data_IF_849472746579
#
_entry.id   IF_849472746579
#
_cell.length_a   1.000
_cell.length_b   1.000
_cell.length_c   1.000
_cell.angle_alpha   90.00
_cell.angle_beta   90.00
_cell.angle_gamma   90.00
#
_symmetry.space_group_name_H-M   'P 1'
#
loop_
_entity.id
_entity.type
_entity.pdbx_description
1 polymer ?
#
# COMPACT_ATOMS: atom_id res chain seq x y z
N UNK A 1 -12.32 28.18 4.46
CA UNK A 1 -12.51 29.47 4.96
C UNK A 1 -13.99 30.05 5.33
N UNK A 2 -15.03 29.01 4.42
CA UNK A 2 -16.51 29.41 4.22
C UNK A 2 -17.28 29.20 5.83
N UNK A 3 -16.71 29.68 6.96
CA UNK A 3 -16.94 29.60 8.23
C UNK A 3 -17.71 28.35 8.83
N UNK A 4 -18.16 28.84 9.88
CA UNK A 4 -19.29 27.36 10.61
C UNK A 4 -19.83 26.16 10.00
N UNK A 5 -20.67 27.07 9.15
CA UNK A 5 -21.70 26.43 8.42
C UNK A 5 -21.46 26.28 6.98
N UNK A 6 -20.49 26.81 6.29
CA UNK A 6 -20.08 26.95 4.88
C UNK A 6 -20.71 28.63 4.37
N UNK A 7 -21.66 29.20 5.34
CA UNK A 7 -22.31 30.41 4.32
C UNK A 7 -21.41 31.75 4.50
N UNK A 8 -20.08 31.84 4.32
CA UNK A 8 -19.20 32.68 4.77
C UNK A 8 -20.05 34.10 4.99
N UNK A 9 -20.78 33.49 6.39
CA UNK A 9 -21.04 35.09 6.85
C UNK A 9 -20.72 35.87 7.61
N UNK A 10 -19.19 35.54 8.34
CA UNK A 10 -18.39 36.60 8.48
C UNK A 10 -16.61 36.44 7.79
N UNK A 11 -16.87 36.06 6.64
CA UNK A 11 -15.90 36.31 5.84
C UNK A 11 -16.16 36.44 3.76
N UNK A 12 -15.94 37.82 3.58
CA UNK A 12 -16.12 37.24 2.41
C UNK A 12 -15.50 36.76 1.21
N UNK A 13 -16.50 35.45 0.72
CA UNK A 13 -15.87 34.84 -0.80
C UNK A 13 -14.61 34.96 -1.49
N UNK A 14 -14.55 36.44 -1.60
CA UNK A 14 -13.05 36.91 -1.95
C UNK A 14 -11.93 36.76 -1.58
N UNK A 15 -11.86 36.49 0.05
CA UNK A 15 -10.50 36.07 0.60
C UNK A 15 -10.11 34.87 0.34
N UNK A 16 -11.25 33.84 0.83
CA UNK A 16 -10.97 32.50 0.11
C UNK A 16 -10.09 31.90 -1.11
N UNK A 17 -10.76 32.84 -2.18
CA UNK A 17 -10.33 33.04 -3.60
C UNK A 17 -8.84 33.11 -3.44
N UNK A 18 -8.61 34.34 -3.08
CA UNK A 18 -7.30 35.03 -2.89
C UNK A 18 -6.07 34.01 -1.88
N UNK A 19 -6.57 33.71 -1.15
CA UNK A 19 -5.76 32.69 -0.25
C UNK A 19 -5.22 31.76 -1.10
N UNK A 20 -6.67 30.64 -1.64
CA UNK A 20 -6.56 29.98 -2.43
C UNK A 20 -5.09 30.27 -3.68
N UNK A 21 -5.37 31.01 -4.56
CA UNK A 21 -4.88 31.16 -5.81
C UNK A 21 -3.12 31.42 -5.17
N UNK A 22 -2.99 32.09 -4.06
CA UNK A 22 -1.53 32.70 -3.44
C UNK A 22 -1.19 30.74 -3.06
N UNK A 23 -1.72 30.11 -2.43
CA UNK A 23 -1.45 28.69 -1.94
C UNK A 23 -1.54 27.86 -3.27
N UNK A 24 -1.78 27.99 -4.90
CA UNK A 24 -1.65 26.85 -5.24
C UNK A 24 -3.17 25.81 -4.99
N UNK A 25 -4.08 26.55 -3.93
CA UNK A 25 -5.18 25.61 -4.13
C UNK A 25 -6.37 25.65 -4.55
N UNK A 26 -7.55 25.13 -4.57
CA UNK A 26 -8.78 25.28 -5.13
C UNK A 26 -9.94 25.57 -3.81
N UNK A 27 -10.80 26.44 -3.81
CA UNK A 27 -11.47 26.26 -3.65
C UNK A 27 -12.44 25.39 -3.09
N UNK A 28 -12.91 24.67 -2.32
CA UNK A 28 -14.12 23.83 -2.11
C UNK A 28 -15.14 23.95 -1.56
N UNK A 29 -16.62 23.56 -2.03
CA UNK A 29 -17.41 23.90 -1.98
C UNK A 29 -18.31 22.88 -0.14
N UNK A 30 -18.03 23.36 0.69
CA UNK A 30 -18.33 22.56 2.05
C UNK A 30 -19.17 23.37 3.02
N UNK A 31 -19.71 22.59 4.18
CA UNK A 31 -20.33 22.34 5.22
C UNK A 31 -19.70 23.06 6.27
N UNK A 32 -19.48 22.81 7.49
CA UNK A 32 -18.18 22.90 8.26
C UNK A 32 -17.15 22.17 8.18
N UNK A 33 -17.38 20.74 7.51
CA UNK A 33 -16.19 20.29 6.66
C UNK A 33 -16.38 19.70 5.49
N UNK A 34 -15.48 19.48 4.98
CA UNK A 34 -15.19 18.88 3.64
C UNK A 34 -15.93 17.52 3.37
N UNK A 35 -16.09 17.36 1.85
CA UNK A 35 -16.58 16.22 1.75
C UNK A 35 -15.31 14.91 1.91
N UNK A 36 -16.00 13.59 2.52
CA UNK A 36 -15.04 12.86 2.91
C UNK A 36 -14.51 11.84 2.25
N UNK A 37 -14.98 12.45 0.57
CA UNK A 37 -14.46 11.37 -0.30
C UNK A 37 -13.02 11.39 -0.75
N UNK A 38 -12.70 12.48 -0.62
CA UNK A 38 -11.15 13.27 -0.77
C UNK A 38 -10.29 12.15 -0.30
N UNK A 39 -10.70 11.84 1.45
CA UNK A 39 -9.92 11.20 2.04
C UNK A 39 -9.98 10.35 1.77
N UNK A 40 -10.67 9.66 1.60
CA UNK A 40 -11.40 7.69 0.93
C UNK A 40 -10.78 7.70 -0.26
N UNK A 41 -10.35 8.48 -1.04
CA UNK A 41 -9.33 8.33 -2.21
C UNK A 41 -8.07 8.50 -2.12
N UNK A 42 -7.18 8.96 -1.16
CA UNK A 42 -6.21 9.52 -0.49
C UNK A 42 -5.73 7.69 0.05
N UNK A 43 -6.71 7.47 1.13
CA UNK A 43 -6.57 6.00 1.40
C UNK A 43 -6.75 5.05 0.33
N UNK A 44 -7.67 5.07 -0.33
CA UNK A 44 -7.73 4.12 -1.63
C UNK A 44 -6.21 4.25 -2.19
N UNK A 45 -5.71 5.19 -2.64
CA UNK A 45 -4.41 5.53 -3.29
C UNK A 45 -3.12 4.47 -2.34
N UNK A 46 -2.62 4.70 -0.90
CA UNK A 46 -2.39 4.16 -0.31
C UNK A 46 -2.67 3.09 0.06
N UNK A 47 -3.67 1.54 -0.22
CA UNK A 47 -3.95 1.15 0.11
C UNK A 47 -3.74 0.08 -1.34
N UNK A 48 -4.07 0.48 -2.99
CA UNK A 48 -3.58 -0.01 -3.87
C UNK A 48 -2.20 0.04 -3.80
N UNK A 49 -1.26 1.33 -3.42
CA UNK A 49 0.16 0.94 -3.72
C UNK A 49 0.20 -0.35 -2.65
N UNK A 50 0.00 -0.91 -1.46
CA UNK A 50 0.04 -1.86 -0.92
C UNK A 50 -0.40 -3.29 -1.45
N UNK A 51 -1.32 -2.99 -2.30
CA UNK A 51 -1.80 -4.10 -2.83
C UNK A 51 -1.10 -4.80 -4.11
N UNK A 52 -0.40 -3.73 -4.69
CA UNK A 52 0.37 -3.95 -6.15
C UNK A 52 1.62 -4.19 -5.31
N UNK A 53 2.26 -3.75 -3.94
CA UNK A 53 3.39 -4.47 -3.50
C UNK A 53 2.91 -5.40 -2.52
N UNK A 54 1.89 -6.45 -2.39
CA UNK A 54 1.84 -7.58 -1.52
C UNK A 54 1.72 -8.32 -3.03
N UNK A 55 1.75 -7.93 -4.26
CA UNK A 55 0.83 -8.89 -5.44
C UNK A 55 2.41 -9.48 -5.72
N UNK A 56 3.88 -8.38 -5.56
CA UNK A 56 4.95 -8.76 -5.80
C UNK A 56 5.22 -9.75 -4.75
N UNK A 57 5.36 -9.29 -3.64
CA UNK A 57 5.93 -10.27 -2.54
C UNK A 57 5.35 -11.27 -2.50
N UNK A 58 3.94 -11.58 -2.48
CA UNK A 58 3.26 -12.71 -2.71
C UNK A 58 4.16 -13.98 -3.59
N UNK A 59 4.29 -13.57 -5.13
CA UNK A 59 4.80 -13.64 -5.97
C UNK A 59 6.78 -14.20 -5.24
N UNK A 60 7.10 -13.40 -5.14
CA UNK A 60 8.37 -13.78 -4.45
C UNK A 60 8.89 -14.98 -3.13
N UNK A 61 7.54 -14.95 -2.54
CA UNK A 61 7.07 -16.13 -1.48
C UNK A 61 7.11 -17.23 -2.03
N UNK A 62 6.41 -17.36 -3.44
CA UNK A 62 6.34 -18.67 -3.97
C UNK A 62 7.60 -19.22 -4.62
N UNK A 63 8.46 -18.10 -5.19
CA UNK A 63 9.65 -18.56 -5.87
C UNK A 63 10.68 -18.34 -4.49
N UNK A 64 10.75 -18.35 -3.47
CA UNK A 64 11.46 -18.72 -2.34
C UNK A 64 11.28 -20.12 -2.14
N UNK A 65 10.23 -20.52 -1.86
CA UNK A 65 9.73 -22.06 -1.78
C UNK A 65 11.19 -22.98 -1.69
N UNK A 66 11.33 -24.11 -0.94
CA UNK A 66 12.24 -25.03 -1.13
C UNK A 66 11.70 -25.94 -1.98
N UNK A 67 10.57 -26.07 -3.02
CA UNK A 67 10.45 -27.06 -3.76
C UNK A 67 11.39 -25.76 -5.44
N UNK A 68 11.43 -24.46 -4.87
CA UNK A 68 10.87 -24.20 -6.31
C UNK A 68 12.32 -22.99 -6.20
N UNK A 69 13.01 -22.70 -5.44
CA UNK A 69 14.33 -22.38 -5.08
C UNK A 69 14.97 -21.11 -6.09
N UNK A 70 13.75 -20.53 -6.82
CA UNK A 70 14.41 -19.50 -8.17
C UNK A 70 14.70 -18.11 -7.38
N UNK A 71 14.45 -17.69 -6.35
CA UNK A 71 14.58 -16.50 -5.80
C UNK A 71 14.86 -16.23 -4.61
N UNK A 72 15.71 -15.71 -3.94
CA UNK A 72 15.64 -15.28 -2.56
C UNK A 72 15.40 -14.01 -2.18
N UNK A 73 15.34 -13.63 -1.03
CA UNK A 73 15.63 -12.57 -0.24
C UNK A 73 17.08 -12.21 0.03
N UNK A 74 17.53 -11.14 -0.50
CA UNK A 74 19.64 -10.75 0.02
C UNK A 74 19.33 -10.82 1.33
N UNK A 75 20.67 -11.86 2.14
CA UNK A 75 20.81 -11.92 3.57
C UNK A 75 22.18 -11.19 4.07
N UNK A 76 21.95 -10.12 5.00
CA UNK A 76 23.18 -9.90 5.51
C UNK A 76 24.11 -10.44 6.36
N UNK A 77 25.37 -10.64 5.82
CA UNK A 77 26.06 -10.86 6.76
C UNK A 77 25.94 -11.22 8.66
N UNK A 78 25.63 -12.20 9.17
CA UNK A 78 25.03 -11.83 10.36
C UNK A 78 23.69 -12.29 10.86
N UNK A 79 22.90 -11.82 9.72
CA UNK A 79 21.15 -11.88 9.69
C UNK A 79 21.04 -13.55 10.14
N UNK A 80 20.53 -13.40 10.88
CA UNK A 80 19.42 -15.07 11.99
C UNK A 80 18.25 -14.58 11.22
N UNK A 81 18.26 -15.85 10.14
CA UNK A 81 16.95 -16.28 9.45
C UNK A 81 16.01 -16.87 10.50
N UNK A 82 16.20 -17.68 11.47
CA UNK A 82 15.62 -18.09 12.46
C UNK A 82 15.92 -18.32 14.04
N UNK A 83 15.70 -18.37 15.09
CA UNK A 83 16.31 -18.15 16.62
C UNK A 83 16.76 -19.90 16.31
N UNK A 84 15.97 -20.82 16.25
CA UNK A 84 16.19 -22.06 16.24
C UNK A 84 16.54 -22.91 14.90
N UNK A 85 16.61 -22.49 13.85
CA UNK A 85 17.77 -23.52 12.83
C UNK A 85 18.54 -22.33 12.05
N UNK A 86 19.74 -22.11 11.86
CA UNK A 86 20.75 -21.00 11.76
C UNK A 86 20.52 -21.22 9.92
N UNK A 87 20.31 -22.29 9.23
CA UNK A 87 20.11 -22.40 7.66
C UNK A 87 19.06 -21.61 7.38
N UNK A 88 17.92 -21.89 7.73
CA UNK A 88 16.24 -21.17 7.90
C UNK A 88 16.77 -19.68 7.22
N UNK A 89 16.19 -19.63 6.19
CA UNK A 89 15.72 -18.07 5.25
C UNK A 89 14.79 -18.30 5.20
N UNK A 90 13.48 -17.10 6.12
CA UNK A 90 12.34 -16.69 6.08
C UNK A 90 12.21 -15.58 4.88
N UNK A 91 11.20 -15.18 3.67
CA UNK A 91 11.19 -13.87 3.72
C UNK A 91 10.45 -13.24 4.14
N UNK A 92 11.19 -12.29 5.34
CA UNK A 92 10.35 -11.77 5.83
C UNK A 92 10.31 -10.15 5.67
N UNK A 93 10.74 -9.62 4.94
CA UNK A 93 10.27 -8.44 3.75
C UNK A 93 9.24 -8.48 3.24
N UNK A 94 9.20 -9.50 2.36
CA UNK A 94 7.31 -10.02 1.71
C UNK A 94 6.54 -10.63 2.69
N UNK A 95 6.58 -11.27 3.82
CA UNK A 95 6.01 -11.37 4.59
C UNK A 95 5.41 -9.60 5.25
N UNK A 96 6.48 -9.23 5.39
CA UNK A 96 6.09 -8.35 6.40
C UNK A 96 5.21 -6.70 5.39
N UNK A 97 5.26 -7.10 4.30
CA UNK A 97 4.62 -6.38 3.06
C UNK A 97 3.33 -6.78 3.23
N UNK A 98 3.01 -8.13 2.70
CA UNK A 98 1.80 -8.75 2.67
C UNK A 98 0.96 -8.59 3.84
N UNK A 99 1.58 -8.37 5.20
CA UNK A 99 0.91 -8.47 6.24
C UNK A 99 0.62 -6.78 6.20
N UNK A 100 1.22 -5.94 5.99
CA UNK A 100 0.81 -4.27 6.43
C UNK A 100 0.04 -3.80 5.28
N UNK A 101 -0.22 -4.54 4.23
CA UNK A 101 -0.99 -4.28 2.89
C UNK A 101 -2.48 -4.51 3.56
N UNK A 102 -2.52 -5.37 4.27
CA UNK A 102 -3.86 -5.74 4.79
C UNK A 102 -4.54 -4.89 5.78
N UNK A 103 -3.77 -4.16 6.54
CA UNK A 103 -3.98 -2.72 7.40
C UNK A 103 -3.95 -2.08 6.89
N UNK A 104 -3.06 -1.55 5.34
CA UNK A 104 -4.12 -0.29 4.80
C UNK A 104 -5.50 -0.35 4.02
N UNK A 105 -5.93 -1.60 3.59
CA UNK A 105 -7.58 -2.09 3.27
C UNK A 105 -8.29 -1.28 4.27
N UNK A 106 -7.77 -2.11 5.56
CA UNK A 106 -8.52 -1.96 6.84
C UNK A 106 -8.84 -0.92 6.64
N UNK A 107 -7.78 0.32 6.90
CA UNK A 107 -8.05 2.11 6.81
C UNK A 107 -8.77 2.59 5.91
N UNK A 108 -8.60 2.01 4.60
CA UNK A 108 -9.25 2.18 3.47
C UNK A 108 -11.01 2.03 3.96
N UNK A 109 -11.38 1.19 4.19
CA UNK A 109 -12.80 0.79 4.95
C UNK A 109 -12.85 1.50 6.03
N UNK A 110 -12.02 1.92 6.85
CA UNK A 110 -12.49 2.55 7.97
C UNK A 110 -12.53 4.47 7.33
N UNK A 111 -12.27 4.35 6.25
CA UNK A 111 -12.17 6.00 5.71
C UNK A 111 -13.19 5.94 4.58
N UNK A 112 -14.07 4.95 3.79
CA UNK A 112 -15.02 4.88 3.17
C UNK A 112 -16.18 5.00 4.02
N UNK A 113 -16.24 4.36 5.67
CA UNK A 113 -17.77 4.75 5.94
C UNK A 113 -17.50 6.30 6.72
N UNK A 114 -16.51 7.10 6.71
CA UNK A 114 -16.91 8.40 7.03
C UNK A 114 -17.18 9.20 5.64
N UNK A 115 -17.49 8.59 4.71
CA UNK A 115 -18.25 9.23 3.68
C UNK A 115 -19.82 9.86 4.52
N UNK A 116 -20.37 9.73 4.83
CA UNK A 116 -21.11 9.31 4.94
C UNK A 116 -21.79 9.78 6.65
N UNK A 117 -22.19 11.38 6.46
CA UNK A 117 -22.36 12.18 7.67
C UNK A 117 -23.55 12.73 8.04
N UNK A 118 -24.16 12.81 9.20
CA UNK A 118 -25.23 13.36 9.67
C UNK A 118 -25.18 15.03 9.80
N UNK A 119 -26.28 14.89 8.06
CA UNK A 119 -26.36 16.63 7.95
C UNK A 119 -25.26 17.42 7.67
N UNK A 120 -25.06 18.57 8.23
CA UNK A 120 -23.73 19.33 7.62
C UNK A 120 -22.30 18.80 8.53
N UNK A 121 -22.56 18.10 9.89
CA UNK A 121 -21.76 17.53 10.44
C UNK A 121 -21.91 16.20 10.83
N UNK A 122 -21.19 15.46 11.21
CA UNK A 122 -21.02 14.18 12.38
C UNK A 122 -19.02 14.29 11.95
N UNK A 123 -19.30 14.10 14.13
CA UNK A 123 -17.74 14.26 14.49
C UNK A 123 -16.88 12.85 14.63
N UNK A 124 -17.80 11.88 14.29
CA UNK A 124 -17.59 10.34 14.46
C UNK A 124 -16.27 10.18 13.87
N UNK A 125 -16.38 10.93 12.15
CA UNK A 125 -15.33 10.80 11.48
C UNK A 125 -13.81 10.87 11.85
N UNK A 126 -14.06 12.19 12.76
CA UNK A 126 -13.11 13.19 13.19
C UNK A 126 -11.65 12.07 14.36
N UNK A 127 -12.42 10.87 15.05
CA UNK A 127 -11.09 10.19 15.42
C UNK A 127 -11.32 9.13 14.96
N UNK A 128 -11.54 8.54 14.09
CA UNK A 128 -11.25 7.59 12.66
C UNK A 128 -10.13 8.06 12.01
N UNK A 129 -10.18 9.18 11.40
CA UNK A 129 -8.77 10.25 10.62
C UNK A 129 -7.72 10.37 11.37
N UNK A 130 -7.90 10.28 12.75
CA UNK A 130 -6.91 10.89 13.54
C UNK A 130 -5.83 9.49 13.82
N UNK A 131 -6.32 8.29 13.47
CA UNK A 131 -5.62 7.17 12.93
C UNK A 131 -5.34 6.77 12.00
N UNK A 132 -6.03 6.61 10.92
CA UNK A 132 -6.01 6.01 9.80
C UNK A 132 -5.15 6.91 8.79
N UNK A 133 -5.45 7.97 8.72
CA UNK A 133 -4.41 8.82 8.04
C UNK A 133 -3.10 8.91 8.29
N UNK A 134 -2.73 9.16 9.25
CA UNK A 134 -1.42 9.07 9.66
C UNK A 134 -0.74 7.60 9.57
N UNK A 135 -1.60 6.63 10.14
CA UNK A 135 -1.10 5.24 9.91
C UNK A 135 -0.92 4.83 8.52
N UNK A 136 -1.80 5.41 7.19
CA UNK A 136 -1.75 4.88 6.13
C UNK A 136 -0.94 5.73 5.70
N UNK A 137 -0.59 6.84 5.69
CA UNK A 137 0.98 7.40 5.22
C UNK A 137 2.25 6.91 5.71
N UNK A 138 2.27 6.65 7.05
CA UNK A 138 3.40 5.96 7.85
C UNK A 138 3.71 4.68 6.80
N UNK A 139 2.46 3.53 6.92
CA UNK A 139 2.97 2.43 6.41
C UNK A 139 2.61 2.05 4.20
N UNK A 140 2.47 3.19 3.99
CA UNK A 140 2.40 3.20 2.35
C UNK A 140 4.14 3.98 2.11
N UNK A 141 4.69 4.82 3.07
CA UNK A 141 5.68 4.78 2.74
C UNK A 141 6.68 3.96 3.48
N UNK A 142 6.70 3.32 4.60
CA UNK A 142 7.36 1.77 5.28
C UNK A 142 7.24 0.59 4.02
N UNK A 143 6.02 0.21 3.22
CA UNK A 143 6.32 -0.73 2.60
C UNK A 143 6.52 -0.57 1.48
N UNK A 144 6.64 0.59 0.68
CA UNK A 144 7.51 0.96 -0.84
C UNK A 144 9.00 1.29 -0.42
N UNK A 145 9.42 1.64 1.04
CA UNK A 145 11.07 1.55 0.97
C UNK A 145 11.13 0.51 1.45
N UNK A 146 10.80 -0.43 2.09
CA UNK A 146 11.12 -2.05 2.38
C UNK A 146 10.98 -2.75 0.69
N UNK A 147 9.78 -2.75 0.02
CA UNK A 147 9.72 -3.11 -1.41
C UNK A 147 10.73 -3.25 -2.08
N UNK A 148 11.36 -1.62 -2.31
CA UNK A 148 12.60 -0.78 -2.95
C UNK A 148 13.94 -1.51 -2.32
N UNK A 149 13.93 -1.92 -1.30
CA UNK A 149 15.39 -2.42 -0.39
C UNK A 149 15.18 -4.33 -0.97
N UNK A 150 14.06 -5.03 -0.93
CA UNK A 150 13.71 -6.35 -1.31
C UNK A 150 14.09 -6.26 -2.83
N UNK A 151 13.57 -5.91 -3.61
CA UNK A 151 13.79 -5.97 -4.90
C UNK A 151 15.31 -5.67 -4.81
N UNK A 152 16.11 -4.59 -4.88
CA UNK A 152 17.34 -4.21 -5.17
C UNK A 152 18.50 -5.61 -4.29
N UNK A 153 17.82 -5.98 -3.02
CA UNK A 153 18.74 -7.48 -2.57
C UNK A 153 18.38 -8.84 -3.01
N UNK A 154 17.55 -9.02 -4.26
CA UNK A 154 17.17 -10.08 -4.67
C UNK A 154 18.47 -10.75 -5.20
N UNK A 155 18.21 -12.32 -5.02
CA UNK A 155 19.54 -13.06 -5.55
C UNK A 155 18.65 -14.11 -6.52
N UNK A 156 19.17 -14.05 -7.50
CA UNK A 156 18.21 -14.89 -8.56
C UNK A 156 19.17 -16.32 -9.01
N UNK A 157 18.70 -17.34 -9.18
CA UNK A 157 19.51 -18.25 -9.11
C UNK A 157 18.94 -19.34 -10.65
N UNK A 158 19.20 -18.22 -11.75
CA UNK A 158 19.08 -18.84 -12.90
C UNK A 158 19.12 -20.32 -13.46
N UNK A 159 20.52 -21.05 -13.29
CA UNK A 159 20.50 -22.36 -13.12
C UNK A 159 19.54 -23.05 -12.52
N UNK A 160 18.59 -23.14 -11.29
CA UNK A 160 17.12 -23.21 -10.82
C UNK A 160 16.26 -23.00 -11.44
N UNK A 161 15.83 -22.20 -11.85
CA UNK A 161 15.11 -21.23 -13.54
C UNK A 161 15.03 -22.49 -14.25
N UNK A 162 15.83 -22.71 -15.08
CA UNK A 162 16.31 -23.38 -16.31
C UNK A 162 16.14 -25.10 -16.00
N UNK A 163 16.51 -25.60 -14.61
CA UNK A 163 16.17 -26.84 -14.25
C UNK A 163 14.66 -27.03 -14.06
N UNK A 164 14.10 -25.82 -13.13
CA UNK A 164 12.66 -26.09 -13.07
C UNK A 164 11.86 -26.28 -14.70
N UNK A 165 12.17 -25.35 -15.72
CA UNK A 165 11.68 -25.43 -16.66
C UNK A 165 11.47 -26.52 -17.48
N UNK A 166 12.86 -27.20 -17.55
CA UNK A 166 12.64 -28.55 -18.17
C UNK A 166 12.34 -29.70 -17.10
N UNK A 167 11.98 -29.42 -15.70
CA UNK A 167 11.86 -30.64 -14.90
C UNK A 167 10.65 -31.58 -15.85
N UNK A 168 9.64 -30.70 -16.56
CA UNK A 168 8.19 -31.55 -16.88
C UNK A 168 8.73 -32.07 -18.69
N UNK A 169 10.21 -32.56 -18.88
CA UNK A 169 10.89 -33.06 -20.25
C UNK A 169 10.01 -32.52 -21.30
N UNK A 170 10.17 -31.10 -21.37
CA UNK A 170 9.20 -30.45 -22.51
C UNK A 170 8.16 -30.09 -22.74
N UNK A 171 7.01 -30.72 -21.52
CA UNK A 171 5.93 -30.30 -21.74
C UNK A 171 5.61 -28.81 -22.09
N UNK A 172 5.99 -28.16 -21.22
CA UNK A 172 5.78 -26.46 -20.93
C UNK A 172 5.68 -26.36 -22.78
N UNK A 173 6.32 -26.92 -23.34
CA UNK A 173 6.49 -26.58 -25.17
C UNK A 173 4.92 -26.82 -26.12
N UNK A 174 4.41 -28.06 -25.01
CA UNK A 174 2.84 -28.68 -25.70
C UNK A 174 2.33 -27.99 -26.74
N UNK A 175 2.22 -26.59 -26.26
CA UNK A 175 1.29 -25.85 -27.12
C UNK A 175 1.82 -25.37 -29.06
N UNK A 176 3.03 -25.53 -28.50
CA UNK A 176 3.87 -25.22 -29.88
C UNK A 176 3.85 -26.69 -30.92
N UNK A 177 3.13 -27.71 -29.95
CA UNK A 177 2.93 -29.07 -30.95
C UNK A 177 1.75 -29.33 -31.74
N UNK A 178 0.73 -28.94 -31.19
CA UNK A 178 -0.71 -28.66 -31.30
C UNK A 178 -1.13 -27.74 -32.38
N UNK A 179 -0.09 -26.56 -32.88
CA UNK A 179 -0.23 -25.84 -33.94
C UNK A 179 0.43 -26.46 -35.52
#
# INVERSE_FOLDING_TARGET
LSGAVGTYSNIDPSVERYVAERLGLRPVPATQVIARDRHAEYLWACAAVGSTLELIAVELRHLQRTEVREVQEGFKPGQKGSSAMPHKRNPISAETISGLSRVLRGNLQAGMQNVALWHERDISHSSVERVVLPDSSQLAHYVMRRGQKLLAGLVVDGARMRANLYASHGLVFSQGVLL
#
